data_IF_842340562931
#
_entry.id   IF_842340562931
#
_cell.length_a   1.000
_cell.length_b   1.000
_cell.length_c   1.000
_cell.angle_alpha   90.00
_cell.angle_beta   90.00
_cell.angle_gamma   90.00
#
_symmetry.space_group_name_H-M   'P 1'
#
loop_
_entity.id
_entity.type
_entity.pdbx_description
1 polymer ?
#
# COMPACT_ATOMS: atom_id res chain seq x y z
N UNK A 1 -5.01 -7.16 -14.80
CA UNK A 1 -6.11 -6.05 -14.55
C UNK A 1 -7.37 -5.40 -14.24
N UNK A 2 -8.24 -6.58 -14.46
CA UNK A 2 -9.94 -6.54 -14.00
C UNK A 2 -9.71 -6.37 -12.27
N UNK A 3 -8.97 -7.62 -12.07
CA UNK A 3 -8.67 -7.94 -10.37
C UNK A 3 -8.20 -6.53 -9.68
N UNK A 4 -7.39 -5.77 -10.15
CA UNK A 4 -6.61 -4.15 -9.48
C UNK A 4 -7.77 -3.32 -9.73
N UNK A 5 -8.64 -3.06 -10.75
CA UNK A 5 -9.20 -2.26 -10.96
C UNK A 5 -10.83 -2.55 -9.46
N UNK A 6 -11.42 -4.05 -9.50
CA UNK A 6 -12.06 -4.23 -8.79
C UNK A 6 -11.51 -3.98 -7.19
N UNK A 7 -10.30 -4.04 -7.06
CA UNK A 7 -9.65 -4.54 -5.63
C UNK A 7 -9.57 -2.64 -5.13
N UNK A 8 -8.74 -1.92 -6.14
CA UNK A 8 -8.62 -0.46 -5.96
C UNK A 8 -9.82 0.14 -5.80
N UNK A 9 -10.93 -0.28 -6.41
CA UNK A 9 -12.69 0.21 -5.79
C UNK A 9 -12.82 0.04 -4.37
N UNK A 10 -12.88 -1.26 -4.44
CA UNK A 10 -13.66 -1.50 -2.71
C UNK A 10 -12.42 -0.77 -1.99
N UNK A 11 -11.02 -1.06 -1.95
CA UNK A 11 -10.28 -0.26 -0.86
C UNK A 11 -10.43 0.88 -0.77
N UNK A 12 -10.75 1.82 -1.79
CA UNK A 12 -10.99 2.86 -1.83
C UNK A 12 -12.16 3.18 -1.41
N UNK A 13 -13.49 2.08 -1.54
CA UNK A 13 -14.31 2.74 -1.19
C UNK A 13 -15.15 2.50 0.46
N UNK A 14 -14.44 1.27 0.75
CA UNK A 14 -14.56 0.91 2.47
C UNK A 14 -13.78 1.89 3.09
N UNK A 15 -12.66 2.72 2.89
CA UNK A 15 -11.82 3.00 3.48
C UNK A 15 -12.16 4.94 3.77
N UNK A 16 -12.65 5.10 2.64
CA UNK A 16 -13.11 6.48 2.41
C UNK A 16 -14.46 6.81 3.44
N UNK A 17 -15.39 5.36 2.79
CA UNK A 17 -16.88 5.31 3.87
C UNK A 17 -16.73 5.54 4.96
N UNK A 18 -15.19 4.85 5.62
CA UNK A 18 -15.22 4.72 7.17
C UNK A 18 -15.18 6.05 7.79
N UNK A 19 -14.21 6.81 6.62
CA UNK A 19 -14.11 8.44 7.25
C UNK A 19 -15.28 9.25 7.19
N UNK A 20 -15.90 9.41 6.31
CA UNK A 20 -17.21 9.82 6.27
C UNK A 20 -18.26 9.40 7.00
N UNK A 21 -18.85 8.10 7.43
CA UNK A 21 -19.32 7.41 8.73
C UNK A 21 -18.79 7.84 9.84
N UNK A 22 -17.55 7.70 10.18
CA UNK A 22 -17.33 8.44 11.34
C UNK A 22 -17.47 10.10 11.95
N UNK A 23 -17.19 10.65 10.65
CA UNK A 23 -17.80 12.00 10.90
C UNK A 23 -19.41 12.25 11.36
N UNK A 24 -20.28 11.50 10.69
CA UNK A 24 -21.52 11.49 10.82
C UNK A 24 -22.27 10.76 11.95
N UNK A 25 -21.25 9.62 12.66
CA UNK A 25 -21.70 9.46 13.17
C UNK A 25 -21.01 10.18 15.04
N UNK A 26 -20.56 11.25 15.04
CA UNK A 26 -19.69 12.24 16.13
C UNK A 26 -18.67 11.46 16.83
N UNK A 27 -17.85 10.50 15.83
CA UNK A 27 -16.48 10.42 15.63
C UNK A 27 -16.58 8.71 16.77
N UNK A 28 -17.66 8.08 16.61
CA UNK A 28 -18.11 6.70 17.30
C UNK A 28 -17.07 6.01 16.73
N UNK A 29 -16.69 5.63 15.50
CA UNK A 29 -15.90 5.10 14.96
C UNK A 29 -14.17 4.89 15.38
N UNK A 30 -14.40 6.75 15.71
CA UNK A 30 -12.56 6.73 16.23
C UNK A 30 -11.34 6.53 15.10
N UNK A 31 -10.26 8.01 15.14
CA UNK A 31 -9.46 7.03 14.21
C UNK A 31 -8.86 5.89 14.07
N UNK A 32 -8.72 5.32 15.31
CA UNK A 32 -8.34 3.80 15.31
C UNK A 32 -9.06 3.16 14.34
N UNK A 33 -10.58 3.04 15.00
CA UNK A 33 -11.62 2.44 13.70
C UNK A 33 -11.03 2.63 12.55
N UNK A 34 -11.31 4.03 11.88
CA UNK A 34 -11.20 4.16 10.32
C UNK A 34 -9.98 3.45 9.99
N UNK A 35 -8.71 3.66 11.37
CA UNK A 35 -7.32 2.93 10.86
C UNK A 35 -7.24 1.31 10.15
N UNK A 36 -8.31 0.57 11.28
CA UNK A 36 -8.45 -0.57 11.27
C UNK A 36 -9.45 -0.99 9.64
N UNK A 37 -10.37 -0.50 9.84
CA UNK A 37 -11.16 -0.72 8.30
C UNK A 37 -9.93 -0.52 7.51
N UNK A 38 -9.21 0.41 7.06
CA UNK A 38 -7.89 0.48 5.42
C UNK A 38 -7.56 -0.57 5.61
N UNK A 39 -6.54 -1.15 6.84
CA UNK A 39 -5.68 -2.51 6.77
C UNK A 39 -6.61 -3.45 6.51
N UNK A 40 -7.67 -3.87 7.38
CA UNK A 40 -8.74 -4.90 7.14
C UNK A 40 -9.09 -4.98 5.59
N UNK A 41 -9.38 -4.07 5.25
CA UNK A 41 -9.96 -3.88 3.34
C UNK A 41 -8.55 -4.37 2.71
N UNK A 42 -7.41 -3.91 3.34
CA UNK A 42 -6.57 -4.63 2.14
C UNK A 42 -6.21 -5.97 2.93
N UNK A 43 -5.92 -6.38 3.76
CA UNK A 43 -6.07 -7.84 3.95
C UNK A 43 -6.65 -8.83 3.11
N UNK A 44 -8.17 -8.34 2.96
CA UNK A 44 -9.23 -8.85 2.64
C UNK A 44 -8.78 -8.84 1.00
N UNK A 45 -8.57 -8.39 0.61
CA UNK A 45 -8.76 -7.61 -0.93
C UNK A 45 -7.32 -8.38 -1.26
N UNK A 46 -6.55 -9.03 -0.67
CA UNK A 46 -4.90 -9.67 -0.48
C UNK A 46 -5.39 -11.12 -0.66
N UNK A 47 -5.88 -11.43 0.35
CA UNK A 47 -6.56 -12.43 0.44
C UNK A 47 -7.45 -13.09 -1.20
N UNK A 48 -8.80 -12.37 -1.21
CA UNK A 48 -9.58 -12.75 -2.05
C UNK A 48 -8.88 -12.55 -3.86
N UNK A 49 -7.70 -11.46 -3.97
CA UNK A 49 -7.49 -11.03 -5.50
C UNK A 49 -6.29 -11.24 -5.25
N UNK A 50 -5.53 -11.55 -4.37
CA UNK A 50 -3.98 -11.29 -4.53
C UNK A 50 -3.37 -12.53 -5.30
N UNK A 51 -4.07 -13.92 -5.37
CA UNK A 51 -3.53 -14.93 -6.06
C UNK A 51 -4.13 -14.45 -7.81
N UNK A 52 -4.87 -13.75 -8.29
CA UNK A 52 -5.39 -13.20 -9.22
C UNK A 52 -4.54 -11.92 -9.78
N UNK A 53 -4.28 -11.01 -9.50
CA UNK A 53 -3.42 -10.35 -9.64
C UNK A 53 -1.96 -10.00 -9.75
N UNK A 54 -1.59 -10.30 -8.02
CA UNK A 54 -0.73 -10.04 -7.43
C UNK A 54 -1.13 -9.12 -6.39
N UNK A 55 -2.22 -8.25 -6.34
CA UNK A 55 -2.67 -7.30 -5.88
C UNK A 55 -2.63 -6.27 -4.77
N UNK A 56 -1.87 -5.53 -5.97
CA UNK A 56 -0.87 -4.45 -5.71
C UNK A 56 -2.01 -3.19 -5.32
N UNK A 57 -3.24 -2.71 -5.78
CA UNK A 57 -4.09 -2.13 -5.73
C UNK A 57 -3.57 -0.59 -5.68
N UNK A 58 -2.53 -0.09 -6.27
CA UNK A 58 -1.75 0.65 -5.84
C UNK A 58 -0.76 1.22 -6.63
N UNK A 59 -0.79 2.71 -7.44
CA UNK A 59 0.17 2.52 -8.63
C UNK A 59 1.66 2.71 -8.17
N UNK A 60 1.95 3.27 -6.65
CA UNK A 60 3.16 3.31 -5.87
C UNK A 60 3.55 1.83 -6.01
N UNK A 61 3.05 0.83 -5.51
CA UNK A 61 3.12 -0.30 -5.46
C UNK A 61 3.58 -0.85 -6.78
N UNK A 62 3.02 -0.73 -7.41
CA UNK A 62 3.28 -1.27 -8.95
C UNK A 62 4.62 -0.85 -9.34
N UNK A 63 4.70 0.61 -9.20
CA UNK A 63 6.23 1.34 -9.88
C UNK A 63 7.04 0.10 -9.11
N UNK A 64 6.83 0.14 -7.78
CA UNK A 64 8.34 -0.27 -6.74
C UNK A 64 8.41 -1.68 -7.45
N UNK A 65 7.78 -2.20 -7.40
CA UNK A 65 7.50 -3.95 -8.15
C UNK A 65 8.55 -3.98 -9.63
N UNK A 66 8.19 -2.91 -10.29
CA UNK A 66 8.79 -2.64 -11.52
C UNK A 66 10.21 -2.35 -11.65
N UNK A 67 10.20 -1.51 -10.90
CA UNK A 67 12.04 -0.96 -10.47
C UNK A 67 12.92 -2.64 -10.06
N UNK A 68 12.40 -3.18 -9.28
CA UNK A 68 13.43 -4.41 -8.48
C UNK A 68 12.95 -5.51 -9.85
N UNK A 69 12.35 -5.55 -11.04
CA UNK A 69 11.95 -6.54 -11.92
C UNK A 69 11.04 -7.83 -11.57
N UNK A 70 10.04 -7.51 -10.63
CA UNK A 70 9.13 -8.55 -9.80
C UNK A 70 7.70 -8.35 -10.21
N UNK A 71 7.64 -7.39 -11.44
CA UNK A 71 6.75 -7.33 -12.06
C UNK A 71 6.82 -6.94 -13.25
N UNK A 72 6.34 -7.32 -14.81
CA UNK A 72 6.74 -7.14 -15.60
C UNK A 72 6.15 -5.56 -16.53
N UNK A 73 7.13 -5.04 -17.13
CA UNK A 73 6.98 -3.72 -17.45
C UNK A 73 5.74 -3.06 -17.99
N UNK A 74 5.66 -4.18 -18.74
CA UNK A 74 4.52 -4.24 -20.19
C UNK A 74 3.31 -4.38 -19.29
N UNK A 75 3.01 -4.73 -18.13
CA UNK A 75 1.47 -4.52 -17.40
C UNK A 75 1.47 -3.63 -16.43
N UNK A 76 2.20 -2.80 -16.19
CA UNK A 76 2.10 -1.03 -15.33
C UNK A 76 1.24 -0.43 -15.37
N UNK A 77 1.34 -0.21 -17.19
CA UNK A 77 0.43 0.93 -17.63
C UNK A 77 -0.91 0.39 -17.23
N UNK A 78 -0.94 -0.40 -17.85
CA UNK A 78 -2.60 -1.36 -17.48
C UNK A 78 -2.98 -1.46 -16.44
N UNK A 79 -1.94 -1.67 -14.94
CA UNK A 79 -2.56 -1.99 -13.66
C UNK A 79 -2.64 -0.61 -13.38
N UNK A 80 -2.00 1.03 -13.71
CA UNK A 80 -1.75 2.08 -13.01
C UNK A 80 -3.08 2.68 -13.38
N UNK A 81 -3.27 2.16 -14.82
CA UNK A 81 -4.90 2.83 -15.11
C UNK A 81 -6.03 2.19 -14.47
N UNK A 82 -5.73 1.03 -14.17
CA UNK A 82 -6.88 0.18 -14.00
C UNK A 82 -7.22 0.52 -12.00
N UNK A 83 -6.09 0.85 -11.51
CA UNK A 83 -6.07 1.30 -10.12
C UNK A 83 -6.43 2.76 -9.91
N UNK A 84 -6.33 3.45 -11.25
CA UNK A 84 -7.22 4.98 -11.02
C UNK A 84 -8.38 5.08 -11.20
N UNK A 85 -8.52 4.01 -12.33
CA UNK A 85 -10.32 4.38 -12.69
C UNK A 85 -11.21 3.41 -11.44
N UNK A 86 -10.65 2.15 -11.00
CA UNK A 86 -10.98 1.83 -9.62
C UNK A 86 -11.66 2.84 -8.63
N UNK A 87 -10.20 3.72 -7.89
CA UNK A 87 -10.50 4.57 -7.21
C UNK A 87 -11.20 5.53 -7.41
N UNK A 88 -11.01 6.17 -8.55
CA UNK A 88 -12.18 7.43 -9.10
C UNK A 88 -13.73 6.90 -9.08
N UNK A 89 -14.03 5.31 -9.59
CA UNK A 89 -15.53 5.35 -9.78
C UNK A 89 -15.62 5.03 -8.03
N UNK A 90 -15.01 4.74 -7.30
CA UNK A 90 -15.04 4.40 -5.73
C UNK A 90 -15.29 5.83 -5.00
N UNK A 91 -14.90 6.80 -5.14
CA UNK A 91 -14.94 8.16 -4.84
C UNK A 91 -16.07 8.79 -5.45
N UNK A 92 -16.74 8.53 -6.52
CA UNK A 92 -18.12 9.00 -7.37
C UNK A 92 -19.00 7.73 -6.72
N UNK A 93 -19.12 6.66 -6.27
CA UNK A 93 -19.82 6.19 -5.51
C UNK A 93 -19.90 6.66 -4.59
N UNK A 94 -19.30 7.00 -3.92
CA UNK A 94 -19.23 7.43 -2.63
C UNK A 94 -19.80 8.97 -2.56
N UNK A 95 -19.88 9.88 -3.11
CA UNK A 95 -20.48 10.89 -3.72
C UNK A 95 -21.91 11.28 -4.03
N UNK A 96 -22.19 9.48 -5.05
CA UNK A 96 -23.25 9.30 -4.89
C UNK A 96 -24.64 9.05 -3.89
N UNK A 97 -23.90 8.19 -3.05
CA UNK A 97 -24.20 7.65 -1.69
C UNK A 97 -24.53 8.80 -0.53
N UNK A 98 -23.36 9.42 -0.63
CA UNK A 98 -23.39 10.34 0.68
C UNK A 98 -23.39 12.06 0.22
N UNK A 99 -23.50 12.09 -0.84
CA UNK A 99 -23.51 13.61 -1.59
C UNK A 99 -22.49 14.42 -1.08
N UNK A 100 -23.01 15.81 -0.72
CA UNK A 100 -21.65 16.72 -0.49
C UNK A 100 -20.15 16.28 0.38
N UNK A 101 -20.83 15.38 1.31
CA UNK A 101 -19.90 14.95 2.50
C UNK A 101 -19.01 13.68 2.41
N UNK A 102 -19.06 13.14 0.77
CA UNK A 102 -17.97 12.82 0.12
C UNK A 102 -16.68 13.40 0.39
N UNK A 103 -16.29 14.50 0.60
CA UNK A 103 -15.49 15.63 0.43
C UNK A 103 -14.74 15.73 1.45
N UNK A 104 -15.22 14.89 2.57
CA UNK A 104 -14.15 14.82 4.17
C UNK A 104 -13.16 13.61 3.81
N UNK A 105 -13.86 12.55 2.78
CA UNK A 105 -12.81 11.80 2.34
C UNK A 105 -11.54 12.37 1.52
N UNK A 106 -11.54 13.09 1.41
CA UNK A 106 -10.57 14.23 0.15
C UNK A 106 -9.11 13.66 1.49
N UNK A 107 -7.99 13.59 0.84
CA UNK A 107 -6.98 12.96 1.86
C UNK A 107 -5.78 14.32 1.19
N UNK A 108 -5.86 15.31 2.84
CA UNK A 108 -4.96 16.34 2.56
C UNK A 108 -3.84 16.39 4.01
N UNK A 109 -3.73 17.63 4.01
CA UNK A 109 -2.24 17.52 5.37
C UNK A 109 -3.19 18.17 6.29
N UNK A 110 -2.56 17.66 7.57
CA UNK A 110 -2.72 18.03 8.99
C UNK A 110 -2.03 19.08 9.56
N UNK A 111 -0.65 18.69 9.24
CA UNK A 111 0.61 18.91 9.55
C UNK A 111 0.75 20.30 8.12
N UNK A 112 2.20 20.79 8.40
CA UNK A 112 2.74 21.34 7.48
C UNK A 112 3.14 19.97 6.50
N UNK A 113 3.02 20.78 5.32
CA UNK A 113 3.22 20.09 3.75
C UNK A 113 4.52 19.20 3.57
N UNK A 114 6.04 19.60 4.21
CA UNK A 114 6.85 18.84 4.33
C UNK A 114 6.61 17.86 5.56
N UNK A 115 6.17 18.12 6.45
CA UNK A 115 6.37 17.01 7.73
C UNK A 115 5.22 15.78 6.94
N UNK A 116 4.10 16.34 5.89
CA UNK A 116 3.39 15.11 5.36
C UNK A 116 4.06 14.39 4.31
N UNK A 117 4.72 15.38 3.65
CA UNK A 117 5.62 14.62 2.47
C UNK A 117 6.66 13.52 3.20
N UNK A 118 7.28 14.26 4.03
CA UNK A 118 8.48 13.18 4.98
C UNK A 118 7.64 12.06 5.68
N UNK A 119 6.28 12.09 6.11
CA UNK A 119 6.15 11.26 6.27
C UNK A 119 5.18 10.16 5.26
N UNK A 120 5.06 10.51 4.46
CA UNK A 120 4.32 9.42 3.54
C UNK A 120 5.61 8.83 2.97
N UNK A 121 6.59 9.57 2.62
CA UNK A 121 8.01 8.32 2.48
C UNK A 121 7.79 7.90 3.27
N UNK A 122 7.95 7.96 4.55
CA UNK A 122 8.41 6.82 5.83
C UNK A 122 7.10 5.91 5.70
N UNK A 123 6.09 6.07 5.68
CA UNK A 123 5.23 4.70 5.66
C UNK A 123 4.74 3.85 4.50
N UNK A 124 5.15 4.67 3.46
CA UNK A 124 4.91 4.00 2.13
C UNK A 124 6.14 3.17 2.17
N UNK A 125 7.70 3.52 2.32
CA UNK A 125 8.88 2.69 2.50
C UNK A 125 8.46 1.65 3.74
N UNK A 126 7.65 1.85 4.45
CA UNK A 126 7.48 0.80 5.60
C UNK A 126 6.62 -0.08 4.71
N UNK A 127 5.88 0.06 4.25
CA UNK A 127 4.66 -0.89 3.68
C UNK A 127 5.19 -1.57 1.96
N UNK A 128 6.21 -1.01 1.35
CA UNK A 128 6.72 -1.48 0.88
C UNK A 128 7.67 -2.55 0.73
N UNK A 129 8.24 -2.71 2.30
CA UNK A 129 9.61 -3.26 2.49
C UNK A 129 8.59 -4.40 3.04
N UNK A 130 7.67 -4.38 3.60
CA UNK A 130 7.06 -5.78 4.31
C UNK A 130 6.45 -6.56 2.96
N UNK A 131 5.65 -5.28 2.12
CA UNK A 131 4.82 -6.20 0.93
C UNK A 131 6.37 -7.08 0.26
N UNK A 132 7.21 -6.49 -0.36
CA UNK A 132 8.39 -6.98 -0.95
C UNK A 132 8.95 -8.40 0.07
N UNK A 133 9.32 -8.75 1.07
CA UNK A 133 9.40 -9.38 2.66
C UNK A 133 8.30 -10.33 2.06
N UNK A 134 7.04 -10.20 2.17
CA UNK A 134 6.10 -11.21 2.28
C UNK A 134 5.70 -11.60 1.08
N UNK A 135 5.60 -11.67 -0.42
CA UNK A 135 5.07 -11.33 -1.40
C UNK A 135 6.02 -11.96 -2.16
N UNK A 136 7.60 -11.31 -1.92
CA UNK A 136 8.49 -12.21 -3.03
C UNK A 136 9.27 -12.90 -2.27
N UNK A 137 9.79 -13.35 -1.00
CA UNK A 137 10.48 -13.92 -0.41
C UNK A 137 10.32 -15.32 -0.04
N UNK A 138 10.38 -16.28 -0.39
CA UNK A 138 10.11 -18.07 -0.46
C UNK A 138 10.26 -18.04 1.19
N UNK A 139 11.28 -17.68 1.49
CA UNK A 139 11.81 -17.61 2.89
C UNK A 139 10.99 -17.10 3.82
N UNK A 140 9.65 -16.46 3.60
CA UNK A 140 8.49 -15.73 4.40
C UNK A 140 7.36 -16.78 4.66
N UNK A 141 6.36 -16.75 5.59
CA UNK A 141 5.32 -17.25 5.04
C UNK A 141 4.09 -16.69 4.45
N UNK A 142 4.33 -16.87 3.10
CA UNK A 142 3.48 -16.10 2.26
C UNK A 142 2.08 -16.00 2.72
N UNK A 143 1.45 -17.12 3.10
CA UNK A 143 0.14 -17.51 3.55
C UNK A 143 -0.40 -16.17 4.19
N UNK A 144 0.41 -15.66 5.29
CA UNK A 144 0.60 -14.68 6.62
C UNK A 144 0.53 -13.01 5.39
N UNK A 145 0.94 -13.20 4.15
CA UNK A 145 0.81 -11.69 3.34
C UNK A 145 -0.24 -10.62 3.29
N UNK A 146 -1.22 -11.22 3.72
CA UNK A 146 -2.92 -10.47 4.14
C UNK A 146 -2.81 -9.93 5.01
N UNK A 147 -2.30 -10.59 6.08
CA UNK A 147 -2.25 -10.02 7.39
C UNK A 147 -1.42 -9.20 7.79
N UNK A 148 0.27 -9.32 7.16
CA UNK A 148 1.18 -8.47 7.48
C UNK A 148 0.88 -7.09 6.85
N UNK A 149 0.83 -7.07 5.29
CA UNK A 149 0.45 -5.87 4.38
C UNK A 149 -0.53 -5.05 5.39
N UNK A 150 -1.90 -5.58 5.36
CA UNK A 150 -3.44 -4.67 6.17
C UNK A 150 -2.77 -4.57 7.68
N UNK A 151 -2.05 -5.22 8.53
CA UNK A 151 -1.35 -4.92 9.68
C UNK A 151 -0.59 -3.43 9.76
N UNK A 152 0.05 -3.22 8.51
CA UNK A 152 1.18 -2.69 8.17
C UNK A 152 0.42 -0.97 7.34
N UNK A 153 -0.52 -1.77 6.54
CA UNK A 153 -1.32 -0.25 6.70
C UNK A 153 -2.48 0.46 7.90
N UNK A 154 -2.86 -0.11 8.51
CA UNK A 154 -3.45 -0.35 10.20
C UNK A 154 -2.60 0.83 11.12
N UNK A 155 -1.65 0.26 10.82
CA UNK A 155 -0.36 1.00 11.96
C UNK A 155 0.19 2.25 10.88
N UNK A 156 0.23 2.26 9.51
CA UNK A 156 0.76 3.42 9.13
C UNK A 156 -0.69 4.42 9.08
N UNK A 157 -2.02 4.36 9.22
CA UNK A 157 -2.83 5.25 9.35
C UNK A 157 -3.43 5.78 10.44
N UNK A 158 -3.03 4.72 11.58
CA UNK A 158 -3.01 5.31 13.13
C UNK A 158 -1.50 6.48 13.53
N UNK A 159 -0.79 6.38 12.70
CA UNK A 159 0.29 6.81 13.32
C UNK A 159 0.45 8.53 12.24
N UNK A 160 0.52 7.97 10.80
CA UNK A 160 0.26 9.03 9.85
C UNK A 160 -1.02 9.96 9.89
N UNK A 161 -1.71 9.26 9.76
CA UNK A 161 -3.63 10.41 9.69
C UNK A 161 -3.39 11.10 10.50
N UNK A 162 -2.98 11.99 11.50
CA UNK A 162 -2.80 12.72 12.49
C UNK A 162 -1.86 14.20 11.65
N UNK A 163 -0.89 13.81 10.47
CA UNK A 163 -0.26 14.56 9.96
C UNK A 163 -0.73 14.33 8.65
N UNK A 164 -0.51 13.44 7.91
CA UNK A 164 -0.51 13.80 6.03
C UNK A 164 -2.02 13.08 5.74
N UNK A 165 -2.52 12.68 6.75
CA UNK A 165 -4.18 11.93 6.29
C UNK A 165 -3.77 10.48 5.80
N UNK A 166 -2.35 10.38 5.64
CA UNK A 166 -2.07 8.63 5.49
C UNK A 166 -2.55 8.05 3.94
N UNK A 167 -2.04 8.65 2.73
CA UNK A 167 -2.50 8.36 1.72
C UNK A 167 -1.91 6.83 1.36
N UNK A 168 -0.46 6.91 1.48
CA UNK A 168 0.18 5.55 1.16
C UNK A 168 0.14 5.47 -0.73
N UNK A 169 -1.28 5.70 -1.25
CA UNK A 169 -1.69 5.26 -2.63
C UNK A 169 -1.82 6.36 -3.04
N UNK A 170 -1.59 7.24 -4.87
CA UNK A 170 -1.68 7.94 -5.55
C UNK A 170 -3.33 7.45 -5.77
N UNK A 171 -3.54 6.32 -6.13
CA UNK A 171 -5.10 6.02 -6.99
C UNK A 171 -6.16 6.61 -5.39
N UNK A 172 -6.02 6.09 -4.07
CA UNK A 172 -6.48 6.46 -3.22
C UNK A 172 -6.78 8.43 -3.60
N UNK A 173 -5.63 8.97 -3.26
CA UNK A 173 -5.60 10.15 -3.29
C UNK A 173 -6.28 10.85 -4.20
N UNK A 174 -6.36 10.32 -5.15
CA UNK A 174 -6.94 10.98 -6.74
C UNK A 174 -8.33 10.71 -6.83
N UNK A 175 -9.03 9.73 -6.38
CA UNK A 175 -10.38 9.17 -6.45
C UNK A 175 -11.30 10.14 -4.81
N UNK A 176 -10.65 9.97 -3.97
CA UNK A 176 -11.23 11.11 -2.90
C UNK A 176 -11.24 12.61 -3.48
N UNK A 177 -9.97 12.99 -4.25
CA UNK A 177 -10.01 13.97 -4.61
C UNK A 177 -11.28 14.69 -5.57
N UNK A 178 -10.94 13.88 -6.77
CA UNK A 178 -12.19 14.26 -7.21
C UNK A 178 -13.35 14.36 -7.33
N UNK A 179 -13.60 13.20 -6.58
CA UNK A 179 -15.18 13.28 -5.68
C UNK A 179 -15.18 14.30 -4.75
N UNK A 180 -14.69 14.67 -3.86
CA UNK A 180 -14.33 15.38 -2.89
C UNK A 180 -14.17 17.19 -3.53
N UNK A 181 -13.76 17.32 -4.80
CA UNK A 181 -13.40 18.46 -5.33
C UNK A 181 -12.11 19.06 -4.69
N UNK A 182 -11.91 18.45 -3.93
CA UNK A 182 -10.36 18.86 -2.80
C UNK A 182 -9.26 18.57 -3.75
N UNK A 183 -8.41 19.63 -3.88
CA UNK A 183 -6.73 19.13 -4.52
C UNK A 183 -5.51 19.59 -3.83
N UNK A 184 -5.68 19.59 -2.72
CA UNK A 184 -4.92 20.76 -1.95
C UNK A 184 -3.55 19.73 -1.27
N UNK A 185 -2.32 20.22 -2.21
CA UNK A 185 -1.15 19.53 -1.99
C UNK A 185 -0.88 18.25 -2.60
N UNK A 186 -1.80 17.59 -3.33
CA UNK A 186 -1.97 16.35 -3.96
C UNK A 186 -0.72 15.78 -4.21
N UNK A 187 0.55 16.95 -5.10
CA UNK A 187 1.63 16.49 -5.29
C UNK A 187 2.42 15.64 -4.18
N UNK A 188 2.27 15.80 -3.03
CA UNK A 188 2.71 14.90 -2.40
C UNK A 188 2.60 14.22 -2.01
N UNK A 189 1.16 13.59 -2.07
CA UNK A 189 0.89 12.28 -2.17
C UNK A 189 0.76 11.49 -3.23
N UNK A 190 1.24 11.47 -4.52
CA UNK A 190 2.06 11.08 -5.43
C UNK A 190 3.20 10.72 -5.66
N UNK A 191 4.45 12.26 -5.54
CA UNK A 191 5.70 11.89 -5.20
C UNK A 191 6.29 11.24 -3.85
N UNK A 192 5.65 11.17 -2.66
CA UNK A 192 5.95 10.81 -1.53
C UNK A 192 5.76 9.09 -1.53
N UNK A 193 4.68 8.50 -1.76
CA UNK A 193 4.36 7.59 -1.73
C UNK A 193 5.19 6.75 -2.93
N UNK A 194 5.86 7.30 -4.32
CA UNK A 194 6.34 6.84 -4.97
C UNK A 194 7.96 6.17 -4.91
N UNK A 195 8.64 7.34 -4.29
CA UNK A 195 9.55 7.93 -3.77
C UNK A 195 9.87 6.38 -2.45
N UNK A 196 8.59 6.68 -1.13
CA UNK A 196 8.86 5.62 0.02
C UNK A 196 8.76 3.87 -0.68
N UNK A 197 7.71 3.43 -1.40
CA UNK A 197 8.08 2.64 -2.22
C UNK A 197 8.96 1.88 -3.04
N UNK A 198 9.18 2.65 -4.00
CA UNK A 198 10.52 2.10 -4.50
C UNK A 198 11.81 2.21 -3.56
N UNK A 199 11.78 2.95 -2.84
CA UNK A 199 13.12 2.68 -1.70
C UNK A 199 13.13 1.31 -0.97
N UNK A 200 12.06 1.52 -0.35
CA UNK A 200 11.53 0.49 0.82
C UNK A 200 11.38 -1.16 0.14
N UNK A 201 10.98 -1.21 -1.68
CA UNK A 201 11.81 -2.10 -2.49
C UNK A 201 13.01 -2.55 -2.76
N UNK A 202 13.80 -1.34 -2.98
CA UNK A 202 15.28 -1.74 -3.20
C UNK A 202 16.32 -2.60 -2.04
N UNK A 203 15.13 -1.41 -0.66
CA UNK A 203 15.87 -2.04 0.20
C UNK A 203 15.86 -3.29 0.75
N UNK A 204 14.42 -3.86 1.29
CA UNK A 204 14.66 -5.32 0.70
C UNK A 204 15.40 -6.22 0.11
N UNK A 205 15.76 -5.84 -1.50
CA UNK A 205 16.21 -6.77 -2.29
C UNK A 205 17.48 -6.61 -2.24
N UNK A 206 18.20 -5.42 -1.59
CA UNK A 206 19.74 -5.62 -0.92
C UNK A 206 19.74 -6.50 -0.07
N UNK A 207 19.05 -6.36 1.24
CA UNK A 207 18.91 -7.07 2.18
C UNK A 207 18.84 -8.78 1.79
N UNK A 208 18.02 -8.83 0.91
CA UNK A 208 17.71 -10.56 0.36
C UNK A 208 18.99 -11.16 -0.18
N UNK A 209 19.99 -10.04 -1.24
CA UNK A 209 21.07 -10.17 -2.01
C UNK A 209 21.71 -10.96 -0.94
N UNK A 210 22.00 -10.42 0.26
CA UNK A 210 23.05 -10.17 1.23
C UNK A 210 23.01 -11.48 1.80
N UNK A 211 22.01 -12.15 1.96
CA UNK A 211 21.53 -13.61 2.75
C UNK A 211 22.11 -14.83 1.82
N UNK A 212 21.96 -14.83 0.72
CA UNK A 212 22.05 -16.12 -0.37
C UNK A 212 23.26 -16.40 -0.40
N UNK A 213 24.92 -15.63 -0.63
CA UNK A 213 25.93 -15.56 -0.69
C UNK A 213 25.89 -15.84 0.73
N UNK A 214 25.69 -15.67 2.05
CA UNK A 214 26.19 -16.51 3.26
C UNK A 214 25.39 -17.89 3.40
N UNK A 215 24.26 -18.20 2.97
CA UNK A 215 23.59 -19.62 3.08
C UNK A 215 24.74 -20.26 2.34
N UNK A 216 25.10 -19.70 1.05
CA UNK A 216 25.98 -20.78 -0.13
C UNK A 216 27.40 -21.17 0.78
N UNK A 217 28.18 -19.96 1.45
CA UNK A 217 29.30 -19.67 1.82
C UNK A 217 28.90 -20.86 3.09
N UNK A 218 27.82 -21.44 4.21
CA UNK A 218 27.63 -21.85 5.14
C UNK A 218 27.61 -23.28 5.22
N UNK A 219 27.12 -23.99 3.49
CA UNK A 219 26.84 -25.00 2.83
C UNK A 219 27.88 -25.50 2.43
N UNK A 220 28.55 -24.55 2.07
CA UNK A 220 30.13 -25.22 0.93
C UNK A 220 31.14 -25.40 2.74
N UNK A 221 31.06 -24.48 3.38
CA UNK A 221 31.65 -24.87 4.79
C UNK A 221 31.16 -26.32 5.31
N UNK A 222 30.05 -26.49 5.34
CA UNK A 222 29.54 -27.71 5.85
C UNK A 222 30.01 -29.17 5.38
N UNK A 223 29.92 -29.01 3.67
CA UNK A 223 30.74 -30.13 2.97
C UNK A 223 32.40 -30.46 3.54
N UNK A 224 32.53 -29.23 3.78
CA UNK A 224 34.19 -29.35 3.93
C UNK A 224 34.56 -30.08 5.06
N UNK A 225 33.70 -30.48 6.38
CA UNK A 225 33.57 -31.24 7.31
C UNK A 225 32.88 -32.51 7.47
N UNK A 226 32.83 -33.38 6.33
CA UNK A 226 32.19 -34.29 6.07
C UNK A 226 33.11 -35.14 5.50
N UNK A 227 34.54 -35.02 5.29
CA UNK A 227 35.64 -35.83 4.62
C UNK A 227 35.91 -36.80 5.86
N UNK A 228 35.67 -38.08 5.83
CA UNK A 228 36.24 -39.03 7.04
C UNK A 228 37.75 -38.90 6.45
N UNK A 229 38.34 -38.70 7.51
CA UNK A 229 40.05 -38.99 7.51
C UNK A 229 40.09 -40.50 7.68
N UNK A 230 40.68 -41.24 6.56
CA UNK A 230 41.22 -42.65 6.11
C UNK A 230 42.63 -42.54 7.27
#
# INVERSE_FOLDING_TARGET
>A
VAAEMIGTFFLVFLGCASIVSDKKSDGSITHLGVSLVWGMAVMILIYSLGHISGGHFNPAVTLAFATVRRFPLKDVIGYIIAQFVGAIAAGFSLRLLLGEEAHMAATVPTGSVMQSFVMEILITFLLMFVVCSVATDTRAIGEMAGLAVGATVAIALIIAGPISGASLNPARTMGSALAGNKYTSMWIYIVGPIVGAIAGAWTYDMLRLIDEPIREITKSGSFLKSRPSY
#
